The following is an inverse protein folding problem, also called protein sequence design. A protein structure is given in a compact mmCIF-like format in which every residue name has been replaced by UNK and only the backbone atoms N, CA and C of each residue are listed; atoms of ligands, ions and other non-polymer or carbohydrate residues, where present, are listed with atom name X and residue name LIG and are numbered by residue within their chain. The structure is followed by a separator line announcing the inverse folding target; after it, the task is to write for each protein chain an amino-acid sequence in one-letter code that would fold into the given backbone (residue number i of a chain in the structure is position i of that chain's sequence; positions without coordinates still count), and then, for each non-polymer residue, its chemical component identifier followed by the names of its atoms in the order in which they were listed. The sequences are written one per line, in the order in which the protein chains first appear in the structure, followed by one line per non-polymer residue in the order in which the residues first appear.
data_IF_709289758099
#
_entry.id   IF_709289758099
#
_cell.length_a   1.000
_cell.length_b   1.000
_cell.length_c   1.000
_cell.angle_alpha   90.00
_cell.angle_beta   90.00
_cell.angle_gamma   90.00
#
_symmetry.space_group_name_H-M   'P 1'
#
loop_
_entity.id
_entity.type
_entity.pdbx_description
1 polymer ?
#
# COMPACT_ATOMS: atom_id res chain seq x y z
N UNK A 1 12.86 -1.39 26.74
CA UNK A 1 13.72 -1.58 26.17
C UNK A 1 13.96 -1.13 24.86
N UNK A 2 14.52 -0.42 24.58
CA UNK A 2 15.42 0.33 23.30
C UNK A 2 14.99 -0.35 21.86
N UNK A 3 14.74 -0.55 20.86
CA UNK A 3 14.36 -0.88 19.67
C UNK A 3 14.70 0.20 18.65
N UNK A 4 15.81 -0.37 17.35
CA UNK A 4 15.90 -0.07 16.26
C UNK A 4 14.57 -0.33 14.95
N UNK A 5 14.17 0.22 14.22
CA UNK A 5 13.01 0.65 13.89
C UNK A 5 13.75 0.91 12.92
N UNK A 6 13.34 -0.18 10.89
CA UNK A 6 13.78 0.02 10.02
C UNK A 6 12.10 0.29 9.33
N UNK A 7 11.66 1.73 8.57
CA UNK A 7 10.59 2.22 8.41
C UNK A 7 10.28 1.94 6.59
N UNK A 8 9.56 1.18 6.40
CA UNK A 8 9.47 1.68 4.88
C UNK A 8 8.52 2.68 4.16
N UNK A 9 7.80 2.58 5.34
CA UNK A 9 6.42 3.67 4.97
C UNK A 9 6.10 3.85 6.00
N UNK A 10 4.98 4.93 6.10
CA UNK A 10 3.75 5.09 7.39
C UNK A 10 3.09 4.27 7.43
N UNK A 11 2.10 3.87 6.37
CA UNK A 11 1.33 2.61 6.91
C UNK A 11 1.69 1.38 7.29
N UNK A 12 3.08 1.02 7.10
CA UNK A 12 3.79 -0.33 7.64
C UNK A 12 4.08 0.17 9.13
N UNK A 13 4.28 1.21 9.24
CA UNK A 13 4.82 1.90 10.85
C UNK A 13 3.99 1.98 11.52
N UNK A 14 2.10 2.24 10.94
CA UNK A 14 1.60 2.63 12.16
C UNK A 14 1.52 1.20 13.12
N UNK A 15 1.13 -0.07 12.40
CA UNK A 15 0.94 -1.27 13.19
C UNK A 15 1.83 -1.36 14.20
N UNK A 16 2.75 -1.56 13.04
CA UNK A 16 4.31 -1.82 13.72
C UNK A 16 4.42 -1.19 15.33
N UNK A 17 4.56 0.21 15.08
CA UNK A 17 5.03 0.95 16.20
C UNK A 17 4.30 1.12 17.38
N UNK A 18 2.47 0.78 17.32
CA UNK A 18 1.23 0.70 18.13
C UNK A 18 1.66 -0.54 18.87
N UNK A 19 2.14 -1.69 18.38
CA UNK A 19 2.38 -2.90 19.12
C UNK A 19 3.69 -3.11 19.68
N UNK A 20 4.75 -2.56 18.85
CA UNK A 20 6.21 -2.38 19.96
C UNK A 20 5.91 -1.81 21.09
N UNK A 21 5.03 -0.65 21.41
CA UNK A 21 4.81 -0.03 22.29
C UNK A 21 3.63 -0.85 23.30
N UNK A 22 2.84 -1.17 22.85
CA UNK A 22 1.57 -2.08 23.68
C UNK A 22 2.82 -3.53 24.42
N UNK A 23 3.74 -3.54 23.66
CA UNK A 23 4.82 -4.57 24.16
C UNK A 23 5.65 -4.07 25.14
N UNK A 24 6.05 -2.72 25.48
CA UNK A 24 7.23 -2.12 25.93
C UNK A 24 8.06 -2.08 25.40
N UNK A 25 8.16 -1.88 24.01
CA UNK A 25 9.18 -1.58 23.27
C UNK A 25 9.46 -0.43 23.49
N UNK A 26 10.63 0.57 22.96
CA UNK A 26 10.81 2.13 22.79
C UNK A 26 11.27 2.24 20.95
N UNK A 27 10.56 2.60 20.37
CA UNK A 27 11.17 2.27 19.38
C UNK A 27 12.01 3.56 18.58
N UNK A 28 12.97 3.34 18.33
CA UNK A 28 13.51 5.12 17.14
C UNK A 28 13.22 3.97 15.71
N UNK A 29 12.62 5.48 14.98
CA UNK A 29 11.97 4.65 14.11
C UNK A 29 13.41 5.13 12.96
N UNK A 30 14.12 4.24 11.82
CA UNK A 30 15.19 4.57 10.38
C UNK A 30 14.38 4.55 9.32
N UNK A 31 14.07 5.65 8.52
CA UNK A 31 14.08 4.99 7.05
C UNK A 31 14.53 5.52 6.27
N UNK A 32 15.12 4.34 6.10
CA UNK A 32 16.23 4.16 5.31
C UNK A 32 15.49 2.80 4.13
N UNK A 33 15.43 3.86 2.78
CA UNK A 33 14.67 2.98 1.35
C UNK A 33 15.49 3.60 0.33
N UNK A 34 16.59 3.30 -0.06
CA UNK A 34 17.53 3.52 -1.53
C UNK A 34 16.49 3.00 -2.33
N UNK A 35 16.11 1.83 -2.66
CA UNK A 35 14.90 1.27 -3.27
C UNK A 35 13.82 2.10 -4.12
N UNK A 36 13.48 3.29 -3.34
CA UNK A 36 12.09 3.80 -3.39
C UNK A 36 12.71 4.60 -4.88
N UNK A 37 11.17 4.46 -5.79
CA UNK A 37 11.42 5.18 -7.24
C UNK A 37 10.23 5.33 -7.66
N UNK A 38 10.02 6.71 -8.67
CA UNK A 38 10.97 7.89 -8.73
C UNK A 38 11.50 8.43 -7.13
N UNK A 39 12.26 9.32 -7.21
CA UNK A 39 12.21 10.34 -6.08
C UNK A 39 11.02 11.15 -5.59
N UNK A 40 9.92 11.21 -6.55
CA UNK A 40 8.75 11.55 -5.80
C UNK A 40 7.94 11.11 -4.93
N UNK A 41 8.22 9.43 -5.73
CA UNK A 41 7.52 8.61 -4.44
C UNK A 41 8.44 8.71 -3.14
N UNK A 42 9.95 8.79 -2.88
CA UNK A 42 10.17 8.63 -1.79
C UNK A 42 10.13 10.00 -0.88
N UNK A 43 10.35 11.60 -1.53
CA UNK A 43 9.81 12.28 -0.66
C UNK A 43 8.63 12.58 -0.49
N UNK A 44 6.92 11.62 -1.35
CA UNK A 44 6.03 11.97 -0.65
C UNK A 44 5.98 10.83 0.00
N UNK A 45 6.47 9.50 0.68
CA UNK A 45 6.64 8.51 1.43
C UNK A 45 6.94 9.44 2.94
N UNK A 46 7.95 9.70 2.85
CA UNK A 46 9.11 10.61 3.81
C UNK A 46 8.15 12.01 4.66
N UNK A 47 7.52 12.85 4.03
CA UNK A 47 6.45 13.53 3.93
C UNK A 47 5.42 12.88 4.87
N UNK A 48 5.27 11.96 4.82
CA UNK A 48 3.95 11.06 5.07
C UNK A 48 4.64 10.25 6.98
N UNK A 49 5.79 10.01 6.57
CA UNK A 49 6.23 9.31 7.87
C UNK A 49 6.64 10.65 8.57
N UNK A 50 6.90 11.59 8.55
CA UNK A 50 6.96 13.29 9.23
C UNK A 50 5.89 13.67 9.56
N UNK A 51 4.82 13.65 9.16
CA UNK A 51 2.96 13.63 9.73
C UNK A 51 2.97 13.18 10.41
N UNK A 52 3.28 11.59 10.53
CA UNK A 52 2.73 10.83 11.23
C UNK A 52 4.19 10.69 12.70
N UNK A 53 5.12 11.27 12.46
CA UNK A 53 5.98 11.47 13.47
C UNK A 53 5.73 12.86 14.49
N UNK A 54 4.80 14.27 13.24
CA UNK A 54 4.90 14.87 14.26
C UNK A 54 3.41 15.09 15.30
N UNK A 55 2.76 13.88 14.57
CA UNK A 55 1.29 13.38 15.36
C UNK A 55 1.31 12.63 16.53
N UNK A 56 2.74 11.64 16.31
CA UNK A 56 2.96 10.62 17.57
C UNK A 56 3.78 10.92 18.74
N UNK A 57 4.84 11.86 18.14
CA UNK A 57 5.95 12.35 19.04
C UNK A 57 6.98 11.00 18.73
N UNK A 58 7.47 10.79 18.15
CA UNK A 58 8.41 9.40 17.45
C UNK A 58 9.38 9.97 17.01
N UNK A 59 10.80 9.70 16.97
CA UNK A 59 12.30 10.41 15.86
C UNK A 59 12.29 9.75 14.80
N UNK A 60 12.53 10.18 13.80
CA UNK A 60 13.27 10.01 12.53
C UNK A 60 14.68 9.92 12.38
N UNK A 61 15.53 9.06 12.94
CA UNK A 61 16.84 9.01 12.23
C UNK A 61 16.70 8.44 10.43
N UNK A 62 17.24 9.54 9.82
CA UNK A 62 17.32 9.87 8.17
C UNK A 62 18.74 9.53 7.91
N UNK A 63 18.59 8.67 6.85
CA UNK A 63 19.80 8.28 6.04
C UNK A 63 19.87 8.99 4.56
N UNK A 64 21.03 9.34 3.86
CA UNK A 64 21.16 9.49 2.83
C UNK A 64 20.25 8.75 1.73
N UNK A 65 19.73 9.35 0.74
CA UNK A 65 18.99 8.68 -0.14
C UNK A 65 19.55 8.41 -1.43
N UNK A 66 20.02 7.07 -2.39
CA UNK A 66 20.47 6.76 -2.82
C UNK A 66 20.42 5.40 -3.80
N UNK A 67 19.66 6.00 -4.93
CA UNK A 67 18.95 4.95 -5.55
C UNK A 67 20.41 4.03 -6.25
N UNK A 68 20.87 4.41 -6.61
CA UNK A 68 22.58 3.44 -7.27
C UNK A 68 22.73 2.48 -6.24
N UNK A 69 22.61 2.26 -4.93
CA UNK A 69 22.77 1.26 -4.08
C UNK A 69 21.76 0.32 -4.46
N UNK A 70 20.44 0.60 -4.45
CA UNK A 70 19.94 -0.56 -5.03
C UNK A 70 19.81 -1.01 -6.07
N UNK A 71 19.89 -0.18 -7.27
CA UNK A 71 20.23 -1.09 -8.57
C UNK A 71 21.94 -1.91 -8.58
N UNK A 72 23.13 -1.76 -7.92
CA UNK A 72 24.40 -1.84 -7.49
C UNK A 72 24.09 -3.74 -6.75
N UNK A 73 23.10 -3.65 -5.91
CA UNK A 73 23.02 -4.43 -4.66
C UNK A 73 22.19 -5.93 -5.34
N UNK A 74 21.28 -5.53 -6.52
CA UNK A 74 20.27 -6.43 -7.28
C UNK A 74 21.02 -6.47 -8.38
N UNK A 75 21.97 -6.43 -9.49
CA UNK A 75 22.16 -6.18 -10.27
C UNK A 75 22.71 -7.59 -10.86
N UNK A 76 23.18 -8.57 -9.82
CA UNK A 76 23.40 -10.04 -10.07
C UNK A 76 22.72 -10.66 -9.86
N UNK A 77 21.42 -10.40 -9.61
CA UNK A 77 20.74 -11.38 -9.28
C UNK A 77 19.24 -10.71 -9.00
N UNK A 78 18.76 -10.29 -10.12
CA UNK A 78 17.58 -9.63 -10.56
C UNK A 78 16.03 -10.53 -10.16
N UNK A 79 16.42 -12.09 -10.28
CA UNK A 79 15.33 -12.68 -10.52
C UNK A 79 14.85 -13.43 -9.25
N UNK A 80 15.58 -12.66 -7.91
CA UNK A 80 15.81 -12.78 -6.63
C UNK A 80 15.84 -10.90 -6.03
N UNK A 81 15.55 -10.14 -6.77
CA UNK A 81 15.89 -8.90 -6.48
C UNK A 81 15.02 -8.60 -4.96
N UNK A 82 13.83 -9.03 -4.57
CA UNK A 82 13.03 -9.01 -3.33
C UNK A 82 13.98 -9.00 -2.31
N UNK A 83 14.60 -10.56 -2.26
CA UNK A 83 15.08 -10.94 -1.36
C UNK A 83 16.53 -9.78 -1.32
N UNK A 84 17.26 -9.57 -2.32
CA UNK A 84 18.01 -8.75 -2.20
C UNK A 84 18.22 -7.05 -1.52
N UNK A 85 16.97 -6.84 -1.93
CA UNK A 85 16.59 -5.27 -1.08
C UNK A 85 15.93 -5.63 -0.10
N UNK A 86 15.47 -7.13 0.49
CA UNK A 86 15.24 -7.27 1.92
C UNK A 86 16.29 -7.25 2.79
N UNK A 87 17.75 -7.71 2.29
CA UNK A 87 19.23 -8.19 2.75
C UNK A 87 19.41 -7.06 3.24
N UNK A 88 19.70 -5.94 2.14
CA UNK A 88 20.67 -4.99 2.69
C UNK A 88 20.09 -3.74 3.36
N UNK A 89 18.74 -4.25 3.32
CA UNK A 89 18.06 -2.59 4.34
C UNK A 89 17.77 -3.17 5.96
N UNK A 90 18.00 -4.45 5.95
CA UNK A 90 18.09 -5.36 7.12
C UNK A 90 19.92 -5.62 7.82
N UNK A 91 20.89 -5.48 6.72
CA UNK A 91 21.69 -5.18 6.82
C UNK A 91 22.28 -3.64 7.76
N UNK A 92 22.24 -2.81 6.88
CA UNK A 92 22.31 -1.26 7.29
C UNK A 92 21.50 -1.26 8.66
N UNK A 93 20.43 -1.69 8.79
CA UNK A 93 19.61 -1.83 10.22
C UNK A 93 20.00 -2.44 11.44
N UNK A 94 20.79 -3.63 10.92
CA UNK A 94 21.49 -4.50 12.44
C UNK A 94 22.76 -3.54 12.69
N UNK A 95 23.60 -2.99 11.57
CA UNK A 95 24.83 -2.28 11.08
C UNK A 95 24.68 -1.25 12.42
N UNK A 96 23.59 -0.07 11.72
CA UNK A 96 23.18 1.48 12.67
C UNK A 96 22.62 1.02 14.11
N UNK A 97 22.22 0.13 14.50
CA UNK A 97 21.73 -0.29 15.48
C UNK A 97 22.51 -0.58 16.59
N UNK A 98 23.91 -1.45 15.96
CA UNK A 98 25.03 -1.76 16.85
C UNK A 98 25.63 -0.84 17.01
N UNK A 99 26.17 0.36 16.09
CA UNK A 99 26.70 1.54 16.36
C UNK A 99 26.20 2.43 17.17
N UNK A 100 24.69 2.58 17.35
CA UNK A 100 24.15 3.44 18.53
C UNK A 100 23.29 2.74 19.36
N UNK A 101 24.03 1.33 19.74
CA UNK A 101 23.74 0.87 20.89
C UNK A 101 22.22 0.45 21.18
N UNK A 102 21.70 -0.01 20.19
CA UNK A 102 20.46 -0.65 20.69
C UNK A 102 19.99 -1.86 21.12
N UNK A 103 19.39 -2.10 22.20
CA UNK A 103 19.09 -3.57 22.78
C UNK A 103 18.95 -4.66 21.31
N UNK A 104 17.86 -3.81 20.62
CA UNK A 104 17.18 -4.89 19.31
C UNK A 104 16.83 -4.30 18.12
N UNK A 105 17.11 -4.39 16.43
CA UNK A 105 16.64 -3.94 15.90
C UNK A 105 15.39 -5.43 15.08
N UNK A 106 14.82 -4.39 14.86
CA UNK A 106 13.46 -4.95 13.36
C UNK A 106 12.97 -4.19 12.32
N UNK A 107 12.23 -4.48 11.82
CA UNK A 107 11.64 -3.68 10.47
C UNK A 107 10.28 -3.74 10.26
N UNK A 108 9.33 -2.82 9.98
CA UNK A 108 8.03 -2.79 9.58
C UNK A 108 7.53 -3.25 7.94
N UNK A 109 8.92 -4.19 7.38
CA UNK A 109 8.53 -4.89 6.54
C UNK A 109 7.90 -6.15 6.64
N UNK A 110 8.06 -6.81 8.17
CA UNK A 110 6.87 -7.60 8.75
C UNK A 110 5.01 -7.23 8.99
N UNK A 111 5.25 -6.31 8.51
CA UNK A 111 3.51 -5.71 8.55
C UNK A 111 2.63 -5.70 6.90
N UNK A 112 3.76 -5.16 6.11
CA UNK A 112 3.50 -5.65 4.26
C UNK A 112 3.11 -6.64 3.86
N UNK A 113 1.94 -6.89 3.50
CA UNK A 113 1.35 -8.25 3.06
C UNK A 113 2.43 -8.43 1.63
N UNK A 114 3.11 -8.14 0.79
CA UNK A 114 4.18 -8.46 -0.04
C UNK A 114 5.49 -8.92 0.27
N UNK A 115 5.70 -8.86 1.71
CA UNK A 115 6.79 -9.68 2.01
C UNK A 115 6.33 -10.90 3.17
N UNK A 116 7.79 -12.05 2.61
CA UNK A 116 7.81 -12.92 2.92
C UNK A 116 8.49 -12.83 4.60
N UNK A 117 7.62 -13.43 5.76
CA UNK A 117 8.14 -13.61 6.74
C UNK A 117 9.46 -13.99 7.03
N UNK A 118 9.26 -15.35 6.28
CA UNK A 118 10.48 -16.37 6.49
C UNK A 118 11.63 -15.94 5.52
N UNK A 119 11.82 -14.74 4.51
CA UNK A 119 13.22 -13.87 4.38
C UNK A 119 13.51 -13.27 5.21
N UNK A 120 12.33 -12.49 5.46
CA UNK A 120 12.83 -11.28 6.73
C UNK A 120 13.31 -12.04 7.79
N UNK A 121 13.16 -13.04 8.71
CA UNK A 121 13.31 -13.59 9.80
C UNK A 121 14.71 -14.50 9.55
N UNK A 122 14.85 -14.80 8.43
CA UNK A 122 15.95 -15.53 7.77
C UNK A 122 17.58 -14.46 7.65
N UNK A 123 17.27 -13.53 7.40
CA UNK A 123 18.18 -12.25 7.07
C UNK A 123 18.32 -11.51 8.18
N UNK A 124 17.05 -11.25 9.18
CA UNK A 124 17.29 -10.85 10.62
C UNK A 124 17.90 -11.31 11.43
N UNK A 125 17.81 -12.69 11.52
CA UNK A 125 18.72 -13.27 12.36
C UNK A 125 19.97 -13.91 11.70
N UNK A 126 20.57 -13.62 10.39
CA UNK A 126 21.64 -13.80 10.32
C UNK A 126 22.62 -12.57 10.26
N UNK A 127 21.90 -11.26 10.40
CA UNK A 127 22.41 -10.27 10.75
C UNK A 127 22.80 -9.62 12.24
N UNK A 128 21.43 -10.22 12.63
CA UNK A 128 21.99 -10.19 14.57
C UNK A 128 23.17 -10.51 14.93
N UNK A 129 23.28 -12.54 14.11
CA UNK A 129 24.82 -12.88 15.11
C UNK A 129 25.92 -12.32 14.40
N UNK A 130 25.57 -11.78 12.99
CA UNK A 130 27.02 -11.46 12.34
C UNK A 130 27.17 -9.96 13.15
N UNK A 131 26.64 -8.95 13.85
CA UNK A 131 26.40 -7.88 14.21
C UNK A 131 26.67 -8.12 15.57
N UNK A 132 26.47 -9.32 16.49
CA UNK A 132 26.55 -9.20 17.51
C UNK A 132 24.62 -8.38 18.13
N UNK A 133 23.87 -7.99 17.75
CA UNK A 133 22.56 -7.63 18.05
C UNK A 133 21.12 -8.42 18.14
N UNK A 134 20.56 -8.03 19.34
CA UNK A 134 18.88 -9.23 18.87
C UNK A 134 18.60 -8.81 17.81
N UNK A 135 17.25 -9.28 16.83
CA UNK A 135 16.49 -9.54 15.71
C UNK A 135 15.15 -9.95 16.01
N UNK A 136 13.98 -8.62 16.52
CA UNK A 136 12.97 -8.78 17.24
C UNK A 136 12.53 -8.85 15.80
N UNK A 137 11.56 -10.61 15.56
CA UNK A 137 10.63 -10.49 14.88
C UNK A 137 9.39 -10.83 15.65
N UNK A 138 8.61 -9.71 15.06
CA UNK A 138 7.05 -9.58 15.10
C UNK A 138 5.91 -9.79 14.24
N UNK A 139 4.58 -10.34 14.23
CA UNK A 139 4.02 -10.43 12.86
C UNK A 139 3.07 -9.31 13.30
N UNK A 140 3.56 -8.44 12.65
CA UNK A 140 2.12 -6.91 12.57
C UNK A 140 0.70 -7.65 11.91
N UNK A 141 0.82 -8.28 11.04
CA UNK A 141 -0.23 -8.87 10.57
C UNK A 141 -1.24 -9.26 11.16
N UNK A 142 -1.09 -10.14 12.23
CA UNK A 142 -1.78 -11.26 12.71
C UNK A 142 -3.06 -10.14 14.11
N UNK A 143 -3.62 -10.99 14.50
CA UNK A 143 -5.25 -9.91 15.85
C UNK A 143 -5.66 -8.84 14.91
N UNK A 144 -6.02 -8.74 13.88
CA UNK A 144 -6.30 -7.97 13.06
C UNK A 144 -5.33 -6.36 12.73
N UNK A 145 -4.50 -6.94 12.63
CA UNK A 145 -3.18 -5.82 12.30
C UNK A 145 -3.46 -4.84 11.19
N UNK A 146 -3.55 -5.88 9.71
CA UNK A 146 -3.96 -5.22 8.68
C UNK A 146 -5.23 -4.30 8.63
N UNK A 147 -6.22 -4.72 9.36
CA UNK A 147 -7.78 -4.35 9.76
C UNK A 147 -7.33 -2.87 10.55
N UNK A 148 -6.61 -2.55 11.59
CA UNK A 148 -6.34 -1.88 12.05
C UNK A 148 -5.40 -0.48 12.08
N UNK A 149 -4.44 -1.01 10.73
CA UNK A 149 -3.35 -0.20 10.18
C UNK A 149 -4.15 0.80 9.20
N UNK A 150 -5.38 0.18 8.28
CA UNK A 150 -5.87 0.35 7.69
C UNK A 150 -7.17 1.81 8.60
N UNK A 151 -7.36 1.11 9.08
CA UNK A 151 -8.20 2.53 10.26
C UNK A 151 -7.16 3.54 10.90
N UNK A 152 -6.34 3.52 10.75
CA UNK A 152 -5.35 4.57 11.50
C UNK A 152 -4.64 4.74 9.66
N UNK A 153 -4.68 4.84 9.24
CA UNK A 153 -4.23 5.24 7.67
C UNK A 153 -5.74 6.06 7.12
N UNK A 154 -6.71 5.66 7.42
CA UNK A 154 -7.93 6.63 7.27
C UNK A 154 -8.12 7.86 8.38
N UNK A 155 -8.10 7.21 9.57
CA UNK A 155 -8.16 8.48 10.22
C UNK A 155 -7.19 9.45 10.31
N UNK A 156 -5.98 9.09 9.71
CA UNK A 156 -4.86 10.45 10.04
C UNK A 156 -4.56 11.06 8.54
N UNK A 157 -5.64 10.45 7.52
CA UNK A 157 -5.09 10.79 6.14
C UNK A 157 -3.65 10.29 5.29
N UNK A 158 -3.18 8.89 5.67
CA UNK A 158 -1.82 8.54 5.49
C UNK A 158 -2.12 8.38 3.90
N UNK A 159 -1.17 8.76 3.30
CA UNK A 159 -1.09 8.24 1.87
C UNK A 159 -0.45 6.63 1.77
N UNK A 160 -1.46 6.05 0.99
CA UNK A 160 -1.31 4.47 0.95
C UNK A 160 -0.86 4.02 -0.52
N UNK A 161 0.58 3.86 -1.11
CA UNK A 161 1.01 3.33 -1.89
C UNK A 161 0.94 2.30 -2.80
N UNK A 162 0.68 2.51 -4.04
CA UNK A 162 0.06 0.98 -4.89
C UNK A 162 1.33 0.12 -5.13
N UNK A 163 2.17 0.42 -5.25
CA UNK A 163 3.34 -0.51 -5.75
C UNK A 163 4.63 -0.46 -4.52
N UNK A 164 5.59 -1.54 -4.15
CA UNK A 164 6.32 -1.77 -3.33
C UNK A 164 7.22 -0.49 -3.21
N UNK A 165 7.89 0.02 -4.17
CA UNK A 165 8.90 1.47 -3.86
C UNK A 165 9.79 1.38 -5.07
N UNK A 166 10.14 -0.46 -5.83
CA UNK A 166 11.32 -0.19 -6.59
C UNK A 166 10.45 0.07 -8.17
N UNK A 167 11.20 0.57 -9.31
CA UNK A 167 11.14 0.95 -10.27
C UNK A 167 10.69 -0.40 -10.80
N UNK A 168 10.87 -1.50 -10.59
CA UNK A 168 10.60 -3.13 -11.38
C UNK A 168 9.14 -3.37 -10.99
N UNK A 169 9.02 -3.02 -9.27
CA UNK A 169 7.39 -3.23 -8.92
C UNK A 169 6.64 -2.10 -9.50
N UNK A 170 7.02 -0.78 -10.06
CA UNK A 170 5.80 -0.16 -10.16
C UNK A 170 5.62 -0.39 -11.63
N UNK A 171 6.51 -0.86 -12.58
CA UNK A 171 6.27 -1.37 -13.76
C UNK A 171 5.54 -2.40 -13.91
N UNK A 172 5.83 -3.49 -13.26
CA UNK A 172 4.44 -4.40 -12.35
C UNK A 172 3.24 -3.94 -11.88
N UNK A 173 3.16 -3.46 -11.46
CA UNK A 173 1.40 -2.58 -11.25
C UNK A 173 1.33 -1.89 -12.68
N UNK A 174 1.36 -1.08 -13.22
CA UNK A 174 1.09 -0.62 -14.26
C UNK A 174 0.70 -1.82 -15.36
N UNK A 175 1.68 -2.36 -15.30
CA UNK A 175 1.32 -4.07 -16.37
C UNK A 175 0.21 -4.23 -15.69
N UNK A 176 -0.25 -5.09 -14.55
CA UNK A 176 -1.49 -5.06 -13.93
C UNK A 176 -2.41 -3.85 -14.01
N UNK A 177 -2.25 -2.89 -14.14
CA UNK A 177 -3.29 -2.05 -14.53
C UNK A 177 -4.03 -2.13 -15.66
N UNK A 178 -3.02 -2.31 -16.51
CA UNK A 178 -3.27 -2.06 -18.36
C UNK A 178 -4.31 -3.53 -18.29
N UNK A 179 -3.35 -4.42 -18.12
CA UNK A 179 -4.47 -5.92 -17.89
C UNK A 179 -5.97 -5.58 -17.48
N UNK A 180 -6.08 -5.36 -15.99
CA UNK A 180 -6.97 -4.59 -15.51
C UNK A 180 -8.23 -3.77 -16.74
N UNK A 181 -7.43 -2.89 -16.99
CA UNK A 181 -8.07 -1.63 -17.96
C UNK A 181 -8.72 -2.47 -19.11
N UNK A 182 -8.10 -3.16 -19.83
CA UNK A 182 -8.39 -3.89 -21.30
C UNK A 182 -9.26 -5.62 -20.84
N UNK A 183 -9.53 -5.89 -20.05
CA UNK A 183 -10.26 -6.71 -19.34
C UNK A 183 -11.62 -6.11 -18.66
N UNK A 184 -11.54 -5.06 -18.29
CA UNK A 184 -12.79 -4.18 -17.76
C UNK A 184 -13.61 -3.48 -18.76
N UNK A 185 -12.58 -2.99 -19.99
CA UNK A 185 -13.43 -2.72 -21.55
C UNK A 185 -14.43 -3.84 -22.38
N UNK A 186 -13.38 -5.06 -22.30
CA UNK A 186 -13.81 -5.98 -23.19
C UNK A 186 -15.13 -6.50 -22.23
N UNK A 187 -15.52 -6.36 -20.96
CA UNK A 187 -16.19 -6.80 -20.42
C UNK A 187 -17.27 -5.98 -20.46
N UNK A 188 -17.33 -4.78 -20.73
CA UNK A 188 -18.43 -3.58 -20.50
C UNK A 188 -18.79 -3.60 -22.20
N UNK A 189 -17.60 -4.05 -22.99
CA UNK A 189 -18.15 -4.22 -24.31
C UNK A 189 -18.78 -4.93 -24.71
N UNK A 190 -18.79 -6.02 -24.20
CA UNK A 190 -20.05 -7.32 -24.08
C UNK A 190 -20.99 -7.09 -23.32
N UNK A 191 -21.08 -5.78 -22.22
CA UNK A 191 -22.63 -5.80 -21.66
C UNK A 191 -23.15 -4.78 -22.74
N UNK A 192 -22.69 -3.80 -23.21
CA UNK A 192 -23.06 -2.44 -23.86
C UNK A 192 -23.04 -2.31 -25.24
N UNK A 193 -22.31 -3.23 -26.08
CA UNK A 193 -21.39 -2.92 -27.45
C UNK A 193 -20.61 -2.32 -27.39
N UNK A 194 -19.81 -2.60 -28.80
CA UNK A 194 -18.52 -1.58 -28.70
C UNK A 194 -18.28 0.25 -29.07
N UNK A 195 -19.37 0.53 -29.28
CA UNK A 195 -19.73 2.09 -29.52
C UNK A 195 -20.01 2.78 -28.58
N UNK A 196 -20.98 1.96 -27.76
CA UNK A 196 -21.31 2.26 -26.40
C UNK A 196 -20.31 2.44 -25.36
N UNK A 197 -19.47 1.35 -25.03
CA UNK A 197 -18.51 1.06 -24.33
C UNK A 197 -16.90 1.97 -24.93
N UNK A 198 -16.91 2.45 -25.83
CA UNK A 198 -15.59 3.29 -25.79
C UNK A 198 -16.06 4.80 -25.50
N UNK A 199 -17.45 5.07 -25.35
CA UNK A 199 -17.85 6.24 -25.13
C UNK A 199 -17.73 6.36 -23.59
N UNK A 200 -19.02 5.33 -23.06
CA UNK A 200 -18.74 5.02 -21.14
C UNK A 200 -17.56 5.23 -20.75
N UNK A 201 -17.06 4.14 -21.30
CA UNK A 201 -15.18 4.10 -20.58
C UNK A 201 -14.17 4.91 -20.28
N UNK A 202 -14.86 6.51 -21.37
CA UNK A 202 -14.33 7.61 -21.15
C UNK A 202 -14.05 7.72 -19.30
N UNK A 203 -14.81 7.55 -18.36
CA UNK A 203 -15.08 7.42 -16.68
C UNK A 203 -14.48 6.02 -15.94
N UNK A 204 -14.29 5.74 -16.92
CA UNK A 204 -12.80 4.13 -15.89
C UNK A 204 -11.97 5.38 -15.05
N UNK A 205 -12.84 4.60 -13.35
CA UNK A 205 -11.53 5.59 -12.49
C UNK A 205 -12.30 6.70 -12.20
N UNK A 206 -13.19 7.41 -12.77
CA UNK A 206 -13.31 8.68 -12.26
C UNK A 206 -13.85 8.48 -10.66
N UNK A 207 -13.34 9.65 -10.24
CA UNK A 207 -13.02 10.31 -8.73
C UNK A 207 -14.86 10.00 -7.91
N UNK A 208 -15.63 10.79 -8.88
CA UNK A 208 -16.95 10.83 -8.45
C UNK A 208 -17.74 10.23 -9.73
N UNK A 209 -18.59 9.26 -9.70
CA UNK A 209 -19.28 8.95 -11.00
C UNK A 209 -20.79 9.50 -10.73
N UNK A 210 -21.44 10.32 -11.65
CA UNK A 210 -22.47 10.80 -11.01
C UNK A 210 -23.69 10.54 -12.14
N UNK A 211 -24.98 9.66 -11.49
CA UNK A 211 -26.21 9.22 -12.34
C UNK A 211 -27.10 9.92 -12.16
N UNK A 212 -27.48 10.65 -13.08
CA UNK A 212 -27.86 9.86 -14.54
C UNK A 212 -26.63 11.27 -14.95
N UNK A 213 -25.70 12.18 -14.70
CA UNK A 213 -25.54 13.15 -14.91
C UNK A 213 -23.86 12.67 -15.61
N UNK A 214 -23.25 11.69 -15.07
CA UNK A 214 -22.36 11.22 -16.26
C UNK A 214 -22.38 10.13 -16.91
N UNK A 215 -23.71 9.19 -16.23
CA UNK A 215 -23.32 8.09 -17.06
C UNK A 215 -25.09 7.89 -17.12
N UNK A 216 -25.34 7.98 -18.46
CA UNK A 216 -27.54 7.74 -18.45
C UNK A 216 -27.57 6.53 -17.94
N UNK A 217 -28.55 6.46 -17.29
CA UNK A 217 -29.09 5.19 -16.74
C UNK A 217 -29.75 4.31 -17.71
N UNK A 218 -29.97 4.45 -18.82
CA UNK A 218 -30.22 3.21 -19.90
C UNK A 218 -28.81 2.26 -19.84
N UNK A 219 -27.77 2.48 -19.27
CA UNK A 219 -26.65 1.68 -20.05
C UNK A 219 -26.79 0.51 -18.63
N UNK A 220 -27.43 1.33 -17.27
CA UNK A 220 -27.04 0.63 -15.93
C UNK A 220 -28.40 -0.22 -16.03
N UNK A 221 -29.74 0.19 -16.59
CA UNK A 221 -30.89 -0.17 -16.79
C UNK A 221 -31.06 -1.64 -17.58
N UNK A 222 -29.55 -1.49 -19.20
CA UNK A 222 -29.57 -2.44 -19.50
C UNK A 222 -28.38 -3.67 -19.36
N UNK A 223 -27.13 -3.16 -18.47
CA UNK A 223 -26.15 -4.22 -18.19
C UNK A 223 -26.57 -4.33 -16.90
N UNK A 224 -27.36 -3.93 -15.66
CA UNK A 224 -27.08 -3.81 -14.37
C UNK A 224 -25.79 -2.92 -13.71
N UNK A 225 -25.64 -3.51 -12.35
CA UNK A 225 -24.90 -2.73 -11.89
C UNK A 225 -22.76 -2.71 -12.19
N UNK A 226 -23.10 -4.51 -13.05
CA UNK A 226 -22.20 -4.78 -13.77
C UNK A 226 -21.19 -3.87 -14.73
N UNK A 227 -22.04 -2.89 -15.52
CA UNK A 227 -21.60 -1.38 -16.17
C UNK A 227 -20.91 -0.51 -15.13
N UNK A 228 -21.21 -0.33 -13.87
CA UNK A 228 -20.50 0.71 -12.87
C UNK A 228 -19.29 -0.23 -11.97
N UNK A 229 -19.01 -1.42 -12.07
CA UNK A 229 -18.29 -2.52 -12.02
C UNK A 229 -16.75 -2.32 -12.70
N UNK A 230 -17.15 -2.17 -13.91
CA UNK A 230 -16.18 -2.29 -14.96
C UNK A 230 -15.42 -0.76 -14.95
N UNK A 231 -16.34 -0.26 -14.43
CA UNK A 231 -15.84 1.20 -14.68
C UNK A 231 -15.09 1.79 -13.51
N UNK A 232 -15.05 1.05 -12.65
CA UNK A 232 -14.44 1.42 -11.05
C UNK A 232 -14.35 2.20 -10.53
N UNK A 233 -15.50 3.62 -10.51
CA UNK A 233 -15.18 4.91 -9.64
C UNK A 233 -15.08 4.83 -8.48
N UNK A 234 -14.37 5.54 -7.70
CA UNK A 234 -14.06 5.70 -6.39
C UNK A 234 -15.53 5.81 -5.69
N UNK A 235 -16.04 7.11 -6.45
CA UNK A 235 -17.71 6.49 -4.94
C UNK A 235 -18.42 7.05 -6.23
N UNK A 236 -19.93 6.79 -6.17
CA UNK A 236 -21.10 6.74 -6.90
C UNK A 236 -22.00 7.53 -6.25
N UNK A 237 -22.39 8.50 -6.96
CA UNK A 237 -23.90 9.69 -6.74
C UNK A 237 -24.67 8.85 -7.36
N UNK A 238 -25.90 8.70 -6.68
CA UNK A 238 -26.99 8.48 -7.63
C UNK A 238 -28.30 9.17 -7.18
N UNK A 239 -28.98 9.27 -8.04
CA UNK A 239 -30.41 9.55 -7.82
C UNK A 239 -31.22 8.76 -7.16
N UNK A 240 -31.69 9.00 -5.99
CA UNK A 240 -32.82 8.40 -5.72
C UNK A 240 -33.61 7.44 -6.20
N UNK A 241 -34.63 7.51 -7.20
CA UNK A 241 -35.36 7.18 -8.33
C UNK A 241 -34.60 6.30 -8.42
N UNK A 242 -33.57 6.52 -8.94
CA UNK A 242 -32.61 5.37 -10.00
C UNK A 242 -32.12 4.32 -8.91
N UNK A 243 -31.53 4.61 -7.87
CA UNK A 243 -31.56 3.67 -7.07
C UNK A 243 -32.12 2.69 -6.42
N UNK A 244 -33.94 3.21 -6.03
CA UNK A 244 -34.81 2.53 -5.65
C UNK A 244 -35.17 1.38 -6.65
N UNK A 245 -34.82 1.45 -7.97
CA UNK A 245 -35.03 0.48 -8.99
C UNK A 245 -33.86 -0.51 -8.74
N UNK A 246 -32.72 -0.47 -8.41
CA UNK A 246 -31.89 -1.56 -7.94
C UNK A 246 -31.52 -2.05 -6.33
N UNK A 247 -32.66 -1.77 -5.45
CA UNK A 247 -32.33 -1.67 -4.11
C UNK A 247 -31.34 -1.30 -3.17
N UNK A 248 -30.89 0.30 -3.54
CA UNK A 248 -29.65 0.60 -2.88
C UNK A 248 -29.88 1.36 -2.03
N UNK A 249 -28.76 1.13 -0.46
CA UNK A 249 -29.10 2.32 -0.16
C UNK A 249 -27.60 2.91 -0.04
N UNK A 250 -27.37 4.56 0.58
CA UNK A 250 -25.87 4.77 0.93
C UNK A 250 -25.42 3.95 1.79
N UNK A 251 -23.85 3.74 1.30
CA UNK A 251 -23.30 2.92 1.92
C UNK A 251 -22.04 2.15 0.87
N UNK A 252 -21.52 1.47 1.47
CA UNK A 252 -20.87 0.29 0.86
C UNK A 252 -21.53 -0.60 0.18
N UNK A 253 -21.65 -0.89 -0.97
CA UNK A 253 -22.53 -1.82 -1.67
C UNK A 253 -21.38 -2.78 -2.00
N UNK A 254 -21.75 -3.87 -1.97
CA UNK A 254 -20.95 -5.10 -2.71
C UNK A 254 -21.89 -5.95 -3.79
N UNK A 255 -20.69 -5.59 -5.10
CA UNK A 255 -21.19 -5.87 -6.46
C UNK A 255 -20.28 -6.78 -6.90
N UNK A 256 -20.86 -8.22 -6.79
CA UNK A 256 -20.08 -9.53 -6.77
C UNK A 256 -18.84 -9.21 -5.94
N UNK A 257 -17.88 -8.90 -6.92
CA UNK A 257 -15.98 -9.68 -5.76
C UNK A 257 -16.06 -7.93 -5.38
N UNK A 258 -16.43 -6.87 -6.28
CA UNK A 258 -16.04 -5.61 -5.78
C UNK A 258 -16.86 -4.82 -4.57
N UNK A 259 -16.53 -3.63 -4.27
CA UNK A 259 -17.21 -2.88 -3.25
C UNK A 259 -17.03 -1.30 -3.77
N UNK A 260 -18.49 -0.83 -4.07
CA UNK A 260 -17.87 0.70 -4.39
C UNK A 260 -18.82 1.64 -2.98
N UNK A 261 -18.70 2.94 -2.54
CA UNK A 261 -19.27 3.58 -2.19
C UNK A 261 -20.22 4.44 -2.71
N UNK A 262 -21.51 4.51 -2.51
CA UNK A 262 -22.85 4.84 -3.15
C UNK A 262 -23.47 6.18 -1.85
N UNK A 263 -23.23 7.18 -2.73
CA UNK A 263 -24.56 8.41 -1.91
C UNK A 263 -25.40 8.33 -2.60
N UNK A 264 -26.41 8.15 -2.26
CA UNK A 264 -27.80 8.52 -2.20
C UNK A 264 -28.67 10.12 -2.31
N UNK A 265 -28.77 10.96 -3.42
CA UNK A 265 -29.44 12.09 -3.01
C UNK A 265 -30.73 12.27 -3.91
#
# INVERSE_FOLDING_TARGET
MKIFLHVCCAPDLTISFERLLTQGYQPKTFFYNPNIYPEKEYNKRKKELIKLSNKWGFEIVDDNYDPKIFYSKIKNNLNNRCEECIKFRLEESAKKAKELNFDFYSTTLLASPRKSHSTIKKWGDYFADYYGIKFLYVNFRSNNGVKRASEICRTYDIYRQKYCGCSYSLNEAKELEEISRNKNFNELTNIIGEDDAKIVFSLYKKEILKIPEDLAPKYIYHGGLEVIKTLKPVMILMKKNIAEDFNLESGRVKINRWKAKFLIW
#
